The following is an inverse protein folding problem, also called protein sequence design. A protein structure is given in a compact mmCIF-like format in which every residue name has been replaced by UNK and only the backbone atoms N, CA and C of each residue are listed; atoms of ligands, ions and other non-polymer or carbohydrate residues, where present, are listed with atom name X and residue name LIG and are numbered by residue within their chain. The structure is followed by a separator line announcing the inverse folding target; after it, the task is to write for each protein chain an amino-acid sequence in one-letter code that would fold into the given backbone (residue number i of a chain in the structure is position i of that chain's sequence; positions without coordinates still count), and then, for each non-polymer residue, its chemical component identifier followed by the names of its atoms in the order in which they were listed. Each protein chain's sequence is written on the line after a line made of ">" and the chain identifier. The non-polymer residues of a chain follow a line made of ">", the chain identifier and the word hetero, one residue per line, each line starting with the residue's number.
data_IF_206712363783
#
_entry.id   IF_206712363783
#
_cell.length_a   1.000
_cell.length_b   1.000
_cell.length_c   1.000
_cell.angle_alpha   90.00
_cell.angle_beta   90.00
_cell.angle_gamma   90.00
#
_symmetry.space_group_name_H-M   'P 1'
#
loop_
_entity.id
_entity.type
_entity.pdbx_description
1 polymer ?
#
# COMPACT_ATOMS: atom_id res chain seq x y z
N UNK A 1 -2.71 1.76 -15.45
CA UNK A 1 -1.24 2.39 -15.20
C UNK A 1 -1.22 3.88 -16.03
N UNK A 2 -1.17 4.13 -17.04
CA UNK A 2 -0.04 5.74 -17.86
C UNK A 2 -1.15 6.24 -17.47
N UNK A 3 -2.58 6.39 -17.50
CA UNK A 3 -3.49 7.96 -16.79
C UNK A 3 -3.65 7.71 -15.55
N UNK A 4 -3.94 6.95 -14.76
CA UNK A 4 -3.71 6.92 -13.27
C UNK A 4 -2.12 7.86 -12.81
N UNK A 5 -1.04 7.21 -13.56
CA UNK A 5 0.30 7.72 -13.65
C UNK A 5 0.14 9.35 -13.68
N UNK A 6 -0.48 9.86 -14.58
CA UNK A 6 -0.92 11.37 -15.00
C UNK A 6 -1.25 11.90 -13.94
N UNK A 7 -2.62 10.96 -13.68
CA UNK A 7 -3.50 11.70 -12.11
C UNK A 7 -2.63 12.09 -10.95
N UNK A 8 -1.81 10.68 -10.35
CA UNK A 8 -1.31 10.70 -9.54
C UNK A 8 0.04 12.06 -9.50
N UNK A 9 0.68 11.79 -10.66
CA UNK A 9 2.16 12.97 -10.70
C UNK A 9 1.07 14.63 -10.63
N UNK A 10 0.15 14.78 -10.98
CA UNK A 10 -0.87 16.01 -11.02
C UNK A 10 -1.15 16.49 -9.36
N UNK A 11 -1.32 14.83 -8.64
CA UNK A 11 -1.52 15.78 -7.80
C UNK A 11 -0.76 15.61 -6.41
N UNK A 12 0.58 15.07 -7.10
CA UNK A 12 1.82 14.87 -5.83
C UNK A 12 2.00 15.99 -4.75
N UNK A 13 2.17 17.30 -5.76
CA UNK A 13 2.66 18.23 -4.74
C UNK A 13 1.54 18.61 -3.67
N UNK A 14 0.39 18.58 -4.34
CA UNK A 14 -1.07 18.82 -2.72
C UNK A 14 -1.09 17.59 -1.65
N UNK A 15 -0.50 16.27 -2.20
CA UNK A 15 -0.57 14.89 -1.57
C UNK A 15 0.59 15.28 -0.71
N UNK A 16 1.65 15.75 -1.12
CA UNK A 16 2.80 15.96 -0.30
C UNK A 16 2.42 16.97 1.02
N UNK A 17 1.81 18.08 0.45
CA UNK A 17 1.48 19.02 1.25
C UNK A 17 0.61 18.99 2.34
N UNK A 18 -0.34 17.69 2.38
CA UNK A 18 -1.81 17.06 2.76
C UNK A 18 -0.89 16.58 4.31
N UNK A 19 -1.72 17.01 5.26
CA UNK A 19 -1.38 16.68 6.63
C UNK A 19 -1.76 15.01 7.01
N UNK A 20 -1.87 14.13 7.46
CA UNK A 20 -2.44 12.69 7.51
C UNK A 20 -3.40 12.97 8.56
N UNK A 21 -4.58 12.72 7.95
CA UNK A 21 -6.07 13.24 8.21
C UNK A 21 -6.42 12.62 9.70
N UNK A 22 -5.75 11.42 10.14
CA UNK A 22 -5.96 10.43 11.30
C UNK A 22 -4.48 9.51 11.60
N UNK A 23 -3.79 11.34 12.47
CA UNK A 23 -2.88 10.22 12.86
C UNK A 23 -2.72 9.58 14.09
N UNK A 24 -3.62 9.66 14.73
CA UNK A 24 -3.66 8.66 15.98
C UNK A 24 -3.74 6.76 15.10
N UNK A 25 -4.55 6.70 14.48
CA UNK A 25 -4.98 5.23 13.30
C UNK A 25 -3.52 5.07 12.49
N UNK A 26 -2.73 6.07 12.05
CA UNK A 26 -1.75 6.20 11.20
C UNK A 26 -0.31 5.60 12.34
N UNK A 27 -0.35 6.29 13.40
CA UNK A 27 0.71 5.61 14.51
C UNK A 27 0.38 4.53 15.03
N UNK A 28 -0.80 3.77 15.63
CA UNK A 28 -1.09 2.50 15.32
C UNK A 28 -0.52 1.84 14.53
N UNK A 29 -1.16 2.25 12.82
CA UNK A 29 -0.27 1.26 11.90
C UNK A 29 0.91 1.18 11.58
N UNK A 30 1.73 2.07 12.13
CA UNK A 30 3.52 1.94 12.40
C UNK A 30 3.88 1.01 13.37
N UNK A 31 3.38 1.15 14.55
CA UNK A 31 3.71 0.39 15.79
C UNK A 31 3.03 -0.90 15.80
N UNK A 32 2.12 -1.47 15.19
CA UNK A 32 2.11 -2.55 15.06
C UNK A 32 2.96 -3.32 13.85
N UNK A 33 3.13 -2.17 13.10
CA UNK A 33 3.86 -2.64 11.67
C UNK A 33 5.33 -3.32 12.04
N UNK A 34 5.51 -2.58 13.15
CA UNK A 34 7.21 -2.60 13.45
C UNK A 34 7.40 -3.58 14.50
N UNK A 35 6.31 -4.45 15.12
CA UNK A 35 6.05 -5.18 16.01
C UNK A 35 6.56 -6.62 14.99
N UNK A 36 6.44 -6.76 14.09
CA UNK A 36 6.91 -7.49 13.31
C UNK A 36 8.15 -7.80 12.34
N UNK A 37 9.14 -6.35 12.34
CA UNK A 37 10.33 -6.13 12.07
C UNK A 37 11.54 -6.79 12.50
N UNK A 38 12.27 -7.36 11.85
CA UNK A 38 13.50 -7.43 12.49
C UNK A 38 14.91 -6.84 11.64
N UNK A 39 16.00 -6.44 11.99
CA UNK A 39 16.84 -5.66 11.21
C UNK A 39 17.66 -5.71 10.07
N UNK A 40 16.89 -7.62 10.05
CA UNK A 40 17.62 -7.99 8.58
C UNK A 40 17.05 -8.55 7.24
N UNK A 41 15.21 -7.84 7.68
CA UNK A 41 14.19 -8.05 7.34
C UNK A 41 14.90 -7.18 5.65
N UNK A 42 13.99 -7.60 4.38
CA UNK A 42 13.89 -6.79 2.68
C UNK A 42 12.70 -7.25 2.93
N UNK A 43 12.41 -5.60 2.59
CA UNK A 43 11.00 -5.00 2.98
C UNK A 43 10.49 -4.63 1.40
N UNK A 44 9.25 -4.35 0.50
CA UNK A 44 9.07 -4.14 -0.31
C UNK A 44 7.33 -3.05 0.14
N UNK A 45 7.54 -1.95 -0.45
CA UNK A 45 6.32 -1.33 -0.17
C UNK A 45 6.23 -0.60 -1.56
N UNK A 46 4.62 -1.57 -2.06
CA UNK A 46 3.85 -1.28 -3.18
C UNK A 46 2.91 0.12 -2.84
N UNK A 47 3.26 1.08 -3.85
CA UNK A 47 2.46 2.25 -4.23
C UNK A 47 2.70 3.14 -2.75
N UNK A 48 4.13 3.22 -2.33
CA UNK A 48 4.53 4.14 -1.29
C UNK A 48 4.03 5.78 -1.79
N UNK A 49 3.71 6.39 -2.57
CA UNK A 49 3.25 7.67 -2.57
C UNK A 49 4.92 8.73 -2.09
N UNK A 50 4.81 9.97 -1.84
CA UNK A 50 5.90 10.29 -1.11
C UNK A 50 7.00 9.65 -0.37
N UNK A 51 6.81 8.10 0.31
CA UNK A 51 7.47 7.44 1.16
C UNK A 51 7.45 7.97 2.17
N UNK A 52 6.27 8.32 3.26
CA UNK A 52 6.62 8.95 4.18
C UNK A 52 6.63 7.54 5.18
N UNK A 53 5.95 6.04 4.86
CA UNK A 53 5.65 5.21 5.56
C UNK A 53 7.20 4.55 5.51
N UNK A 54 7.63 4.01 4.15
CA UNK A 54 9.04 3.92 3.88
C UNK A 54 10.17 4.82 4.89
N UNK A 55 10.02 5.94 4.94
CA UNK A 55 11.28 6.58 5.32
C UNK A 55 11.07 5.80 6.85
N UNK A 56 9.82 6.21 7.83
CA UNK A 56 9.63 5.92 9.18
C UNK A 56 10.02 4.19 9.45
N UNK A 57 9.74 3.37 8.60
CA UNK A 57 10.20 2.26 8.98
C UNK A 57 11.34 1.94 8.25
N UNK A 58 12.44 2.54 8.16
CA UNK A 58 13.82 2.49 7.38
C UNK A 58 14.94 2.27 8.76
N UNK A 59 14.37 3.17 9.65
CA UNK A 59 15.64 2.99 10.93
C UNK A 59 15.38 1.10 11.48
N UNK A 60 14.04 0.39 11.14
CA UNK A 60 14.16 -0.78 11.99
C UNK A 60 14.87 -1.83 10.90
N UNK A 61 15.07 -1.91 9.76
CA UNK A 61 15.13 -3.32 8.72
C UNK A 61 16.20 -2.87 7.71
N UNK A 62 16.78 -4.30 7.38
CA UNK A 62 18.21 -3.89 6.38
C UNK A 62 17.48 -2.82 5.43
N UNK A 63 16.48 -3.22 4.58
CA UNK A 63 16.15 -2.51 3.00
C UNK A 63 14.43 -2.52 3.10
N UNK A 64 14.56 -1.02 2.01
CA UNK A 64 13.30 -0.78 1.82
C UNK A 64 13.37 -0.84 0.40
N UNK A 65 12.64 -1.61 -0.59
CA UNK A 65 12.60 -1.15 -1.99
C UNK A 65 10.76 -0.47 -2.17
N UNK A 66 10.90 0.41 -2.27
CA UNK A 66 9.66 1.39 -2.32
C UNK A 66 9.25 2.17 -3.52
N UNK A 67 8.25 1.63 -4.40
CA UNK A 67 7.74 1.65 -5.74
C UNK A 67 6.41 2.27 -5.76
N UNK A 68 6.14 3.66 -6.50
CA UNK A 68 5.47 4.00 -7.16
C UNK A 68 4.95 4.55 -8.83
N UNK A 69 3.96 4.28 -9.42
CA UNK A 69 3.60 4.48 -10.51
C UNK A 69 3.73 6.01 -11.19
N UNK A 70 3.59 6.96 -10.09
CA UNK A 70 3.93 8.68 -10.31
C UNK A 70 5.42 8.61 -10.04
N UNK A 71 6.42 9.28 -11.04
CA UNK A 71 7.04 9.97 -11.15
C UNK A 71 7.46 11.33 -10.11
N UNK A 72 6.32 12.07 -10.01
CA UNK A 72 6.50 12.82 -8.97
C UNK A 72 6.57 12.62 -7.42
N UNK A 73 5.48 11.32 -7.03
CA UNK A 73 5.79 11.48 -6.50
C UNK A 73 6.80 10.36 -5.42
N UNK A 74 7.45 9.77 -6.53
CA UNK A 74 9.28 9.65 -6.07
C UNK A 74 9.95 10.33 -6.16
N UNK A 75 9.95 11.63 -7.10
CA UNK A 75 11.22 12.97 -6.58
C UNK A 75 10.90 12.87 -5.24
N UNK A 76 9.74 13.51 -5.16
CA UNK A 76 9.39 13.60 -3.88
C UNK A 76 9.69 12.75 -2.55
N UNK A 77 9.74 11.79 -2.64
CA UNK A 77 10.19 10.39 -1.94
C UNK A 77 11.72 10.63 -1.53
N UNK A 78 12.50 10.39 -2.42
CA UNK A 78 14.07 10.68 -2.61
C UNK A 78 14.40 12.11 -2.67
N UNK A 79 13.64 13.45 -2.32
CA UNK A 79 14.23 14.06 -1.41
C UNK A 79 14.07 14.36 -0.09
N UNK A 80 12.82 13.89 0.43
CA UNK A 80 12.85 14.01 1.48
C UNK A 80 13.57 12.73 2.42
N UNK A 81 13.87 11.46 1.81
CA UNK A 81 15.01 10.67 1.93
C UNK A 81 16.53 11.09 2.63
N UNK A 82 17.06 12.28 1.44
CA UNK A 82 18.62 12.81 1.14
C UNK A 82 18.13 13.94 2.24
N UNK A 83 16.89 14.46 2.69
CA UNK A 83 16.86 15.80 3.97
C UNK A 83 16.91 15.08 5.38
N UNK A 84 16.60 13.72 5.10
CA UNK A 84 16.58 12.74 6.86
C UNK A 84 17.55 11.97 6.67
N UNK A 85 18.50 11.73 5.20
CA UNK A 85 20.20 11.09 5.65
C UNK A 85 19.40 9.47 5.26
N UNK A 86 18.45 9.23 4.80
CA UNK A 86 18.02 7.72 4.98
C UNK A 86 18.55 6.97 3.63
N UNK A 87 19.32 6.35 3.76
CA UNK A 87 20.05 5.60 2.52
C UNK A 87 19.69 4.00 2.33
N UNK A 88 19.25 3.50 3.44
CA UNK A 88 18.61 1.75 2.97
C UNK A 88 17.19 1.68 2.61
N UNK A 89 16.67 2.98 1.69
CA UNK A 89 15.19 2.89 0.85
C UNK A 89 15.72 3.28 -0.46
N UNK A 90 15.30 2.17 -1.01
CA UNK A 90 15.78 2.46 -3.00
C UNK A 90 14.01 2.94 -3.43
N UNK A 91 13.84 3.78 -3.66
CA UNK A 91 12.44 4.64 -4.70
C UNK A 91 12.74 3.98 -6.18
N UNK A 92 11.79 3.76 -6.77
CA UNK A 92 11.77 3.11 -7.56
C UNK A 92 10.19 3.38 -8.46
N UNK A 93 9.99 4.11 -10.00
CA UNK A 93 8.63 4.27 -10.81
C UNK A 93 8.32 3.34 -11.02
N UNK A 94 7.87 2.35 -10.85
CA UNK A 94 7.44 0.81 -10.97
C UNK A 94 5.78 1.05 -10.44
N UNK A 95 4.64 0.11 -11.82
CA UNK A 95 3.70 -0.71 -10.96
C UNK A 95 3.66 -2.38 -10.66
N UNK A 96 2.70 -2.41 -10.18
CA UNK A 96 2.66 -3.73 -9.32
C UNK A 96 2.89 -4.96 -10.37
N UNK A 97 2.22 -4.63 -11.97
CA UNK A 97 2.43 -5.53 -13.06
C UNK A 97 3.60 -5.56 -13.53
N UNK A 98 4.60 -4.50 -13.41
CA UNK A 98 6.13 -4.41 -13.63
C UNK A 98 7.13 -5.04 -13.05
N UNK A 99 6.80 -5.43 -11.54
CA UNK A 99 7.76 -5.56 -10.69
C UNK A 99 8.52 -6.96 -10.96
N UNK A 100 9.67 -7.17 -11.04
CA UNK A 100 10.49 -8.28 -10.94
C UNK A 100 11.17 -8.34 -9.81
N UNK A 101 10.49 -9.01 -8.85
CA UNK A 101 11.06 -9.69 -7.33
C UNK A 101 10.84 -11.57 -7.78
N UNK A 102 12.00 -11.86 -7.16
CA UNK A 102 12.34 -13.28 -7.25
C UNK A 102 10.86 -14.23 -6.22
N UNK A 103 10.86 -15.17 -6.38
CA UNK A 103 9.85 -16.17 -5.60
C UNK A 103 10.40 -16.23 -4.58
N UNK A 104 10.06 -16.89 -3.44
CA UNK A 104 10.02 -16.55 -1.50
C UNK A 104 11.35 -15.59 -1.78
N UNK A 105 11.45 -14.34 -1.89
CA UNK A 105 12.81 -13.71 -1.73
C UNK A 105 12.24 -12.52 -0.77
N UNK A 106 11.36 -11.97 -0.33
CA UNK A 106 10.97 -11.11 0.48
C UNK A 106 10.48 -11.48 2.41
N UNK A 107 10.90 -10.18 2.84
CA UNK A 107 10.44 -10.86 4.78
C UNK A 107 9.14 -10.72 4.63
N UNK A 108 8.82 -8.85 4.18
CA UNK A 108 7.69 -8.76 3.94
C UNK A 108 7.04 -7.53 2.80
N UNK A 109 5.95 -7.52 2.42
CA UNK A 109 5.08 -6.58 1.63
C UNK A 109 4.42 -5.89 2.09
N UNK A 110 4.45 -4.36 1.59
CA UNK A 110 2.89 -3.56 2.43
C UNK A 110 3.01 -3.02 1.38
N UNK A 111 1.36 -2.70 1.36
CA UNK A 111 0.63 -2.01 0.26
C UNK A 111 -0.77 -1.32 1.01
N UNK A 112 -0.21 -0.16 1.61
CA UNK A 112 -1.47 1.23 2.01
C UNK A 112 -2.00 1.76 0.56
N UNK A 113 -3.41 1.72 1.34
CA UNK A 113 -4.66 2.29 -0.06
C UNK A 113 -4.35 2.25 -1.17
N UNK A 114 -3.48 1.02 -1.47
CA UNK A 114 -3.54 0.25 -3.00
C UNK A 114 -4.71 -0.88 -3.69
N UNK A 115 -5.12 -0.93 -2.64
CA UNK A 115 -5.89 -2.96 -3.17
C UNK A 115 -6.85 -1.88 -3.50
N UNK A 116 -7.81 -1.34 -3.70
CA UNK A 116 -8.94 -0.74 -4.13
C UNK A 116 -8.43 0.29 -5.49
N UNK A 117 -7.50 0.81 -5.67
CA UNK A 117 -6.64 1.30 -7.02
C UNK A 117 -6.73 0.27 -7.95
N UNK A 118 -6.15 -0.74 -7.80
CA UNK A 118 -6.00 -1.90 -8.76
C UNK A 118 -7.09 -2.59 -9.41
N UNK A 119 -7.35 -3.09 -10.96
CA UNK A 119 -7.59 -3.64 -11.64
C UNK A 119 -7.98 -5.11 -11.30
N UNK A 120 -7.11 -5.50 -10.79
CA UNK A 120 -7.27 -7.05 -10.38
C UNK A 120 -6.38 -7.58 -9.26
N UNK A 121 -7.17 -7.07 -8.50
CA UNK A 121 -6.31 -7.66 -6.61
C UNK A 121 -6.46 -8.88 -6.25
N UNK A 122 -7.43 -9.72 -6.87
CA UNK A 122 -6.53 -10.72 -6.38
C UNK A 122 -5.66 -11.52 -6.99
N UNK A 123 -5.12 -10.99 -8.40
CA UNK A 123 -3.76 -11.35 -8.91
C UNK A 123 -2.41 -10.75 -8.41
N UNK A 124 -2.75 -9.42 -7.75
CA UNK A 124 -1.97 -8.98 -6.80
C UNK A 124 -1.41 -9.41 -5.75
N UNK A 125 -2.64 -10.07 -4.89
CA UNK A 125 -2.36 -11.19 -3.96
C UNK A 125 -1.93 -12.16 -4.35
N UNK A 126 -1.98 -12.63 -5.21
CA UNK A 126 -1.09 -13.77 -5.60
C UNK A 126 0.54 -13.61 -5.88
N UNK A 127 0.42 -12.38 -6.48
CA UNK A 127 2.09 -11.99 -6.67
C UNK A 127 2.46 -11.80 -5.65
N UNK A 128 2.16 -11.37 -4.10
CA UNK A 128 2.63 -10.73 -3.61
C UNK A 128 3.29 -11.89 -2.57
N UNK A 129 1.87 -12.97 -2.20
CA UNK A 129 2.31 -14.50 -1.82
C UNK A 129 3.34 -14.98 -2.48
N UNK A 130 3.40 -15.02 -3.98
CA UNK A 130 4.49 -15.84 -4.35
C UNK A 130 5.52 -14.87 -4.23
N UNK A 131 5.91 -13.57 -3.97
CA UNK A 131 7.46 -12.89 -3.51
C UNK A 131 7.62 -12.98 -2.29
N UNK A 132 6.41 -13.20 -1.10
CA UNK A 132 6.83 -13.80 0.27
C UNK A 132 7.33 -15.01 0.37
N UNK A 133 8.72 -14.87 1.12
CA UNK A 133 9.01 -16.17 1.89
C UNK A 133 8.45 -17.16 2.50
N UNK A 134 8.29 -18.12 2.61
CA UNK A 134 7.76 -18.95 4.06
C UNK A 134 7.79 -17.95 5.43
N UNK A 135 6.63 -17.82 6.13
CA UNK A 135 6.85 -17.40 7.21
C UNK A 135 6.90 -15.61 6.84
N UNK A 136 6.34 -15.16 5.69
CA UNK A 136 7.07 -13.92 5.31
C UNK A 136 5.52 -12.89 5.36
N UNK A 137 5.57 -11.75 5.79
CA UNK A 137 4.54 -10.87 5.98
C UNK A 137 3.87 -10.01 4.61
N UNK A 138 2.89 -9.87 4.66
CA UNK A 138 1.77 -9.04 4.26
C UNK A 138 0.85 -8.04 4.62
N UNK A 139 1.86 -6.41 4.49
CA UNK A 139 0.65 -5.68 5.50
C UNK A 139 -0.11 -4.36 5.02
N UNK A 140 -1.14 -4.43 4.96
CA UNK A 140 -2.12 -3.63 3.96
C UNK A 140 -3.28 -2.90 4.76
N UNK A 141 -3.50 -1.85 4.27
CA UNK A 141 -4.55 -0.66 4.82
C UNK A 141 -5.69 -0.41 3.62
N UNK A 142 -6.80 -0.90 3.52
CA UNK A 142 -7.70 -0.74 2.42
C UNK A 142 -8.86 0.15 2.97
N UNK A 143 -9.23 0.84 1.97
CA UNK A 143 -10.61 1.18 2.41
C UNK A 143 -11.68 0.46 1.40
N UNK A 144 -12.57 0.11 2.72
CA UNK A 144 -13.64 -0.82 1.59
C UNK A 144 -14.94 0.20 1.64
N UNK A 145 -14.76 0.30 0.72
CA UNK A 145 -15.92 1.89 0.32
C UNK A 145 -17.43 1.00 -0.29
N UNK A 146 -17.84 -0.02 0.28
CA UNK A 146 -18.93 -0.86 0.13
C UNK A 146 -19.42 -1.08 1.36
N UNK A 147 -19.27 -0.65 2.69
CA UNK A 147 -19.17 -0.52 4.10
C UNK A 147 -19.96 0.73 4.61
N UNK A 148 -19.45 1.84 3.81
CA UNK A 148 -19.94 3.27 4.15
C UNK A 148 -19.73 3.71 3.17
N UNK A 149 -19.73 3.96 2.29
CA UNK A 149 -19.97 4.85 0.85
C UNK A 149 -20.27 4.45 -0.11
N UNK A 150 -21.16 3.23 -0.06
CA UNK A 150 -21.61 2.62 -1.45
C UNK A 150 -22.71 3.71 -2.31
N UNK A 151 -23.41 4.55 -1.99
CA UNK A 151 -23.92 5.68 -2.37
C UNK A 151 -23.01 6.66 -3.65
N UNK A 152 -21.48 6.51 -2.82
CA UNK A 152 -20.82 7.22 -4.41
C UNK A 152 -20.37 6.62 -5.33
N UNK A 153 -21.61 5.40 -5.69
CA UNK A 153 -21.39 4.55 -6.54
C UNK A 153 -21.61 5.15 -8.34
N UNK A 154 -22.95 6.05 -8.02
CA UNK A 154 -23.68 6.04 -9.26
C UNK A 154 -22.86 7.33 -9.38
N UNK A 155 -22.19 8.49 -8.97
CA UNK A 155 -21.39 9.79 -8.90
C UNK A 155 -20.25 9.20 -9.66
N UNK A 156 -19.17 8.39 -9.34
CA UNK A 156 -18.14 7.94 -9.99
C UNK A 156 -17.66 8.36 -11.65
N UNK A 157 -18.73 8.08 -12.40
CA UNK A 157 -18.32 8.18 -13.82
C UNK A 157 -18.50 9.46 -14.41
N UNK A 158 -19.07 10.52 -13.46
CA UNK A 158 -19.02 12.11 -13.32
C UNK A 158 -17.71 12.39 -13.05
N UNK A 159 -17.17 11.99 -11.93
CA UNK A 159 -16.50 12.61 -10.89
C UNK A 159 -15.06 11.92 -12.29
N UNK A 160 -14.84 10.88 -12.75
CA UNK A 160 -13.71 10.26 -13.94
C UNK A 160 -13.90 11.59 -14.82
N UNK A 161 -15.35 11.70 -15.64
CA UNK A 161 -14.78 12.13 -16.79
C UNK A 161 -14.94 14.11 -16.24
N UNK A 162 -14.73 14.19 -15.21
CA UNK A 162 -14.35 15.82 -14.48
C UNK A 162 -12.48 15.51 -14.52
N UNK A 163 -11.95 14.08 -14.10
CA UNK A 163 -10.99 14.29 -13.79
C UNK A 163 -10.39 14.25 -12.15
N UNK A 164 -11.66 13.81 -11.49
CA UNK A 164 -11.38 14.38 -9.77
C UNK A 164 -11.44 13.05 -9.30
N UNK A 165 -11.62 12.06 -9.82
CA UNK A 165 -11.02 10.48 -9.23
C UNK A 165 -10.17 9.65 -10.22
N UNK A 166 -9.37 8.80 -9.95
CA UNK A 166 -8.71 7.63 -10.48
C UNK A 166 -9.55 7.29 -11.06
N UNK A 167 -9.39 6.40 -11.90
CA UNK A 167 -10.11 5.42 -13.35
C UNK A 167 -10.56 3.92 -12.69
N UNK A 168 -9.49 3.53 -11.84
CA UNK A 168 -9.74 2.27 -11.04
C UNK A 168 -10.08 2.60 -9.37
N UNK A 169 -11.16 2.20 -9.11
CA UNK A 169 -11.76 2.56 -7.59
C UNK A 169 -12.95 1.08 -7.15
N UNK A 170 -12.32 0.06 -6.74
CA UNK A 170 -13.18 -1.01 -6.08
C UNK A 170 -14.05 -0.72 -5.08
N UNK A 171 -15.34 -1.26 -5.22
CA UNK A 171 -16.31 -1.13 -4.04
C UNK A 171 -16.16 -2.39 -3.82
N UNK A 172 -15.22 -2.76 -2.77
CA UNK A 172 -15.30 -3.58 -1.61
C UNK A 172 -15.84 -3.75 -0.36
N UNK A 173 -16.38 -4.96 -0.29
CA UNK A 173 -16.07 -5.15 1.79
C UNK A 173 -15.10 -5.51 2.51
N UNK A 174 -15.05 -5.55 3.40
CA UNK A 174 -13.83 -5.79 4.45
C UNK A 174 -13.89 -7.32 4.45
N UNK A 175 -14.77 -8.22 4.35
CA UNK A 175 -15.04 -9.47 4.34
C UNK A 175 -14.79 -10.12 3.01
N UNK A 176 -14.91 -9.51 2.00
CA UNK A 176 -14.52 -9.54 0.69
C UNK A 176 -13.40 -9.64 0.27
N UNK A 177 -12.37 -8.48 1.05
CA UNK A 177 -11.00 -8.54 1.01
C UNK A 177 -10.59 -9.52 1.71
N UNK A 178 -11.21 -9.87 2.81
CA UNK A 178 -10.01 -10.89 4.05
C UNK A 178 -10.63 -12.04 3.14
N UNK A 179 -11.70 -12.30 2.74
CA UNK A 179 -12.01 -13.71 1.86
C UNK A 179 -10.90 -13.83 0.55
N UNK A 180 -10.42 -12.85 0.26
CA UNK A 180 -9.54 -12.65 -0.97
C UNK A 180 -8.00 -13.08 -0.80
N UNK A 181 -7.44 -12.76 0.57
CA UNK A 181 -6.63 -13.04 1.36
C UNK A 181 -6.50 -14.49 1.73
N UNK A 182 -7.55 -14.84 2.53
CA UNK A 182 -7.58 -16.72 2.90
C UNK A 182 -7.29 -17.63 2.12
N UNK A 183 -8.18 -17.00 0.42
CA UNK A 183 -8.07 -18.20 -0.69
C UNK A 183 -6.76 -17.98 -1.19
N UNK A 184 -6.17 -17.06 -0.98
CA UNK A 184 -5.14 -16.67 -2.02
C UNK A 184 -3.51 -17.60 -0.53
N UNK A 185 -4.10 -18.12 0.33
CA UNK A 185 -3.80 -19.31 1.15
C UNK A 185 -2.93 -18.26 2.67
N UNK A 186 -3.12 -16.67 2.41
CA UNK A 186 -2.98 -16.34 3.91
C UNK A 186 -3.54 -16.64 4.81
N UNK A 187 -2.39 -16.82 6.53
CA UNK A 187 -3.40 -16.77 7.38
C UNK A 187 -4.01 -15.08 8.34
N UNK A 188 -4.40 -14.71 8.84
CA UNK A 188 -4.42 -13.13 9.74
C UNK A 188 -3.76 -13.10 10.51
N UNK A 189 -3.04 -12.56 11.03
CA UNK A 189 -2.05 -12.64 11.60
C UNK A 189 -2.33 -11.30 12.90
N UNK A 190 -2.73 -10.09 12.60
CA UNK A 190 -4.18 -9.45 12.77
C UNK A 190 -5.02 -8.31 11.87
N UNK A 191 -5.78 -8.10 12.64
CA UNK A 191 -6.92 -7.36 11.84
C UNK A 191 -7.08 -5.91 13.11
N UNK A 192 -7.49 -4.79 12.42
CA UNK A 192 -8.10 -3.60 13.04
C UNK A 192 -8.84 -2.77 12.21
N UNK A 193 -9.62 -2.06 12.47
CA UNK A 193 -10.70 -1.43 11.82
C UNK A 193 -11.01 -0.15 12.73
N UNK A 194 -10.80 1.15 12.90
CA UNK A 194 -11.32 2.01 13.82
C UNK A 194 -12.59 2.76 13.45
N UNK A 195 -12.97 1.87 12.85
CA UNK A 195 -14.70 2.35 12.02
C UNK A 195 -15.00 1.74 10.54
N UNK A 196 -16.43 1.76 10.78
CA UNK A 196 -17.49 1.25 9.23
C UNK A 196 -16.39 1.96 7.90
N UNK A 197 -16.38 3.28 8.14
CA UNK A 197 -16.16 3.95 7.15
C UNK A 197 -14.46 4.65 7.00
N UNK A 198 -13.98 3.94 7.85
CA UNK A 198 -12.15 3.88 7.87
C UNK A 198 -11.79 2.41 7.15
N UNK A 199 -10.38 2.68 6.84
CA UNK A 199 -9.71 1.52 6.49
C UNK A 199 -9.14 0.53 6.81
N UNK A 200 -9.52 -0.75 6.78
CA UNK A 200 -9.51 -2.14 7.45
C UNK A 200 -7.99 -2.15 7.57
N UNK A 201 -7.23 -2.58 8.73
CA UNK A 201 -5.50 -2.69 8.45
C UNK A 201 -5.43 -4.15 8.57
N UNK A 202 -4.52 -5.18 8.29
CA UNK A 202 -4.14 -6.21 8.23
C UNK A 202 -2.94 -6.69 8.48
N UNK A 203 -2.27 -7.72 8.86
CA UNK A 203 -1.39 -8.10 9.12
C UNK A 203 -1.56 -9.55 8.63
N UNK A 204 -0.91 -9.92 7.54
CA UNK A 204 -1.24 -11.20 6.85
C UNK A 204 0.42 -12.32 6.89
N UNK A 205 -0.08 -13.24 7.12
CA UNK A 205 1.13 -14.17 7.27
C UNK A 205 1.23 -15.59 6.12
N UNK A 206 1.91 -16.07 6.12
CA UNK A 206 2.23 -16.61 4.36
C UNK A 206 2.90 -17.82 5.28
N UNK A 207 2.07 -19.10 5.61
CA UNK A 207 2.16 -20.00 6.06
C UNK A 207 3.50 -20.15 5.69
N UNK A 208 4.26 -20.84 6.76
CA UNK A 208 5.66 -22.09 6.58
C UNK A 208 5.77 -23.26 5.46
#
# INVERSE_FOLDING_TARGET
>A
MQQDAKFWNRMAKGYAKSKISDMPSYERKLEVTRGYFTPDMEVLEIGCGTGTTALRHAPHVKHIRATDISQEMIAIARAKADTEGIQNVTFEVSAIDDLKVEDASLDMVMAHSILHLVPNRREVIKQVYRMLKPGGLFVTSTVCLKDGMGWLKPILPLMRLVGYAPRVVAFITANQLEADFTNAGFDVAYKWRPGPKKAIFMVLRKPE
#
